data_IF_620872061589
#
_entry.id   IF_620872061589
#
_cell.length_a   1.000
_cell.length_b   1.000
_cell.length_c   1.000
_cell.angle_alpha   90.00
_cell.angle_beta   90.00
_cell.angle_gamma   90.00
#
_symmetry.space_group_name_H-M   'P 1'
#
loop_
_entity.id
_entity.type
_entity.pdbx_description
1 polymer ?
#
# COMPACT_ATOMS: atom_id res chain seq x y z
N UNK A 1 2.99 7.66 25.26
CA UNK A 1 3.42 7.84 23.87
C UNK A 1 2.49 8.38 22.75
N UNK A 2 2.55 8.80 21.89
CA UNK A 2 1.77 9.16 20.70
C UNK A 2 2.40 8.55 19.82
N UNK A 3 2.25 6.59 19.55
CA UNK A 3 2.74 6.62 18.36
C UNK A 3 2.03 7.06 17.60
N UNK A 4 3.14 7.89 16.13
CA UNK A 4 2.57 8.14 15.24
C UNK A 4 2.46 7.32 14.03
N UNK A 5 2.23 5.97 14.14
CA UNK A 5 1.47 4.90 13.07
C UNK A 5 0.94 5.86 12.19
N UNK A 6 2.24 6.14 11.56
CA UNK A 6 1.82 6.35 9.64
C UNK A 6 2.35 4.78 9.20
N UNK A 7 2.74 3.52 9.81
CA UNK A 7 3.29 2.71 9.63
C UNK A 7 2.42 1.45 9.60
N UNK A 8 1.52 1.33 8.41
CA UNK A 8 1.02 0.13 7.96
C UNK A 8 2.00 -0.76 7.58
N UNK A 9 3.07 -0.67 8.03
CA UNK A 9 4.36 -1.87 7.66
C UNK A 9 3.91 -2.73 8.93
N UNK A 10 3.47 -3.59 8.59
CA UNK A 10 3.89 -5.01 9.29
C UNK A 10 4.29 -5.04 10.97
N UNK A 11 3.61 -4.44 11.91
CA UNK A 11 3.43 -4.38 13.44
C UNK A 11 2.63 -4.39 14.37
N UNK A 12 0.99 -5.09 13.74
CA UNK A 12 -0.27 -4.48 14.45
C UNK A 12 -1.15 -6.15 13.97
N UNK A 13 -1.10 -7.20 14.64
CA UNK A 13 -1.94 -8.38 14.82
C UNK A 13 -3.34 -7.80 15.82
N UNK A 14 -3.85 -7.27 14.83
CA UNK A 14 -5.56 -7.14 16.15
C UNK A 14 -5.92 -7.95 16.05
N UNK A 15 -6.53 -9.31 16.29
CA UNK A 15 -7.46 -9.90 16.49
C UNK A 15 -9.08 -9.55 16.13
N UNK A 16 -9.28 -10.54 15.18
CA UNK A 16 -10.41 -10.98 14.08
C UNK A 16 -11.18 -9.75 13.25
N UNK A 17 -10.90 -9.02 13.00
CA UNK A 17 -11.72 -7.90 12.55
C UNK A 17 -11.83 -7.95 10.37
N UNK A 18 -12.78 -8.50 10.03
CA UNK A 18 -12.84 -8.64 8.39
C UNK A 18 -13.03 -7.51 8.21
N UNK A 19 -12.84 -6.36 8.55
CA UNK A 19 -13.28 -4.98 8.17
C UNK A 19 -11.92 -3.90 7.83
N UNK A 20 -10.31 -4.42 8.34
CA UNK A 20 -9.33 -4.12 7.78
C UNK A 20 -8.84 -4.87 6.63
N UNK A 21 -9.69 -5.59 6.01
CA UNK A 21 -9.25 -5.86 4.56
C UNK A 21 -9.97 -5.38 3.53
N UNK A 22 -11.17 -4.50 4.16
CA UNK A 22 -11.96 -3.84 3.01
C UNK A 22 -11.95 -2.61 3.51
N UNK A 23 -11.43 -1.66 2.84
CA UNK A 23 -11.39 -0.30 3.09
C UNK A 23 -10.68 0.80 2.74
N UNK A 24 -11.29 2.01 2.36
CA UNK A 24 -10.09 3.02 1.22
C UNK A 24 -8.76 2.99 2.21
N UNK A 25 -8.01 2.90 1.85
CA UNK A 25 -7.05 3.30 2.93
C UNK A 25 -5.43 4.11 2.05
N UNK A 26 -5.00 4.60 2.93
CA UNK A 26 -3.41 5.34 2.60
C UNK A 26 -2.10 5.14 3.06
N UNK A 27 -1.51 4.24 2.29
CA UNK A 27 -0.68 3.21 2.43
C UNK A 27 0.46 4.38 2.16
N UNK A 28 1.57 4.65 3.19
CA UNK A 28 2.77 5.55 2.69
C UNK A 28 4.08 4.38 3.14
N UNK A 29 5.33 3.98 2.65
CA UNK A 29 6.22 3.43 2.56
C UNK A 29 7.56 4.34 3.40
N UNK A 30 8.19 3.85 3.99
CA UNK A 30 9.84 4.51 4.02
C UNK A 30 10.49 5.20 3.11
N UNK A 31 11.93 5.75 3.17
CA UNK A 31 12.62 5.15 2.28
C UNK A 31 13.44 3.83 2.46
N UNK A 32 13.48 2.87 1.11
CA UNK A 32 14.38 1.47 0.96
C UNK A 32 13.53 0.79 0.22
N UNK A 33 14.01 -0.64 0.22
CA UNK A 33 12.82 -1.46 -1.08
C UNK A 33 12.11 -1.79 0.14
N UNK A 34 10.93 -1.77 -0.23
CA UNK A 34 9.66 -1.90 0.62
C UNK A 34 8.67 -3.18 -0.08
N UNK A 35 7.59 -3.84 0.84
CA UNK A 35 6.82 -4.70 0.15
C UNK A 35 5.00 -3.65 0.77
N UNK A 36 4.31 -3.34 0.02
CA UNK A 36 3.07 -2.74 0.30
C UNK A 36 1.76 -3.68 -0.56
N UNK A 37 0.95 -3.42 0.18
CA UNK A 37 -0.69 -4.18 -0.25
C UNK A 37 -1.62 -3.34 0.43
N UNK A 38 -2.85 -2.74 -0.50
CA UNK A 38 -4.05 -2.20 -0.03
C UNK A 38 -5.60 -2.80 0.33
N UNK A 39 -5.15 -4.51 -0.02
CA UNK A 39 -6.44 -5.00 0.10
C UNK A 39 -7.58 -4.38 -0.76
N UNK A 40 -8.52 -4.59 -0.10
CA UNK A 40 -9.89 -4.60 -0.65
C UNK A 40 -10.24 -2.78 -0.55
N UNK A 41 -10.66 -2.02 -1.36
CA UNK A 41 -11.45 -0.64 -1.34
C UNK A 41 -10.41 -0.06 -2.30
N UNK A 42 -10.58 1.22 -2.57
CA UNK A 42 -10.02 2.14 -3.52
C UNK A 42 -8.89 2.67 -2.48
N UNK A 43 -7.88 2.38 -2.89
CA UNK A 43 -6.91 2.96 -1.65
C UNK A 43 -5.52 3.99 -2.24
N UNK A 44 -5.13 4.49 -1.95
CA UNK A 44 -4.08 5.38 -2.11
C UNK A 44 -2.56 4.98 -1.52
N UNK A 45 -1.64 4.04 -2.23
CA UNK A 45 -0.47 3.41 -2.06
C UNK A 45 0.65 4.43 -2.62
N UNK A 46 1.68 4.70 -1.49
CA UNK A 46 3.29 5.23 -1.93
C UNK A 46 4.11 4.57 -1.40
N UNK A 47 5.55 4.21 -2.86
CA UNK A 47 6.78 3.14 -2.18
C UNK A 47 7.70 4.17 -2.23
N UNK A 48 7.38 5.79 -2.08
CA UNK A 48 8.74 6.28 -1.62
C UNK A 48 10.51 6.03 -2.53
N UNK A 49 10.62 5.55 -2.13
CA UNK A 49 11.94 5.41 -3.04
C UNK A 49 12.67 3.91 -2.82
N UNK A 50 13.32 3.01 -3.51
CA UNK A 50 13.88 2.12 -3.23
C UNK A 50 13.17 1.26 -4.49
N UNK A 51 13.51 -0.23 -4.69
CA UNK A 51 12.65 -1.27 -5.68
C UNK A 51 11.72 -2.09 -4.60
N UNK A 52 10.56 -0.99 -4.87
CA UNK A 52 9.26 -1.65 -4.13
C UNK A 52 8.90 -2.49 -4.56
N UNK A 53 7.91 -3.98 -3.73
CA UNK A 53 7.01 -4.48 -4.47
C UNK A 53 5.32 -4.01 -3.79
N UNK A 54 4.60 -3.21 -4.39
CA UNK A 54 3.52 -2.98 -4.59
C UNK A 54 2.28 -4.00 -5.12
N UNK A 55 1.03 -4.10 -4.09
CA UNK A 55 -0.21 -4.53 -4.43
C UNK A 55 -1.41 -3.57 -4.17
N UNK A 56 -2.17 -3.55 -5.01
CA UNK A 56 -3.48 -2.46 -4.93
C UNK A 56 -4.49 -3.72 -4.69
N UNK A 57 -4.19 -4.43 -5.09
CA UNK A 57 -5.33 -5.95 -4.82
C UNK A 57 -6.87 -5.38 -5.40
N UNK A 58 -7.98 -5.40 -4.57
CA UNK A 58 -9.31 -4.95 -5.16
C UNK A 58 -9.75 -3.62 -4.81
N UNK A 59 -10.15 -2.90 -5.64
CA UNK A 59 -10.73 -1.73 -5.96
C UNK A 59 -9.97 -0.66 -7.19
N UNK A 60 -10.26 0.17 -7.12
CA UNK A 60 -10.02 1.18 -7.90
C UNK A 60 -8.61 2.22 -7.19
N UNK A 61 -7.34 1.94 -7.31
CA UNK A 61 -6.53 2.41 -6.54
C UNK A 61 -5.08 3.36 -7.24
N UNK A 62 -4.80 4.54 -6.42
CA UNK A 62 -4.26 4.85 -6.66
C UNK A 62 -2.69 4.60 -6.31
N UNK A 63 -1.66 4.17 -7.24
CA UNK A 63 -0.53 3.29 -6.90
C UNK A 63 0.87 3.97 -7.20
N UNK A 64 1.84 4.52 -6.25
CA UNK A 64 2.94 4.87 -6.94
C UNK A 64 4.36 4.47 -6.15
N UNK A 65 5.20 3.88 -7.10
CA UNK A 65 6.05 3.04 -6.70
C UNK A 65 7.14 4.59 -6.53
N UNK A 66 6.89 5.55 -7.13
CA UNK A 66 7.98 6.54 -6.92
C UNK A 66 9.12 6.64 -7.64
N UNK A 67 10.47 6.46 -6.76
CA UNK A 67 11.82 6.43 -6.77
C UNK A 67 12.36 5.13 -7.07
N UNK A 68 12.76 4.49 -8.14
CA UNK A 68 13.72 2.99 -8.24
C UNK A 68 12.89 2.10 -9.29
N UNK A 69 13.57 0.92 -9.15
CA UNK A 69 12.85 -0.26 -10.00
C UNK A 69 11.49 -1.15 -9.42
N UNK A 70 10.60 -0.48 -9.44
CA UNK A 70 9.25 -1.17 -8.80
C UNK A 70 8.34 -1.74 -9.27
N UNK A 71 7.86 -2.66 -8.75
CA UNK A 71 7.06 -3.98 -9.61
C UNK A 71 5.68 -3.74 -8.55
N UNK A 72 4.96 -2.72 -9.12
CA UNK A 72 3.77 -2.81 -8.46
C UNK A 72 2.67 -3.27 -10.00
N UNK A 73 1.64 -3.70 -8.93
CA UNK A 73 0.17 -4.49 -9.17
C UNK A 73 -0.68 -4.17 -8.56
N UNK A 74 -1.83 -3.46 -9.89
CA UNK A 74 -2.96 -2.94 -9.87
C UNK A 74 -4.01 -3.68 -8.89
N UNK A 75 -4.40 -4.87 -9.84
CA UNK A 75 -4.93 -5.87 -9.33
C UNK A 75 -6.33 -5.36 -9.97
N UNK A 76 -7.71 -6.07 -9.30
CA UNK A 76 -8.79 -6.11 -9.78
C UNK A 76 -9.72 -4.44 -9.23
N UNK A 77 -9.86 -3.87 -10.87
CA UNK A 77 -10.83 -2.71 -10.69
C UNK A 77 -9.94 -1.75 -11.89
N UNK A 78 -10.45 -0.46 -11.81
CA UNK A 78 -9.37 0.70 -12.62
C UNK A 78 -8.87 1.29 -11.73
N UNK A 79 -7.83 0.74 -12.16
CA UNK A 79 -6.12 1.60 -11.21
C UNK A 79 -5.44 2.59 -11.83
N UNK A 80 -4.99 3.53 -11.03
CA UNK A 80 -3.95 4.18 -11.82
C UNK A 80 -2.65 4.00 -10.78
N UNK A 81 -2.00 3.29 -12.19
CA UNK A 81 -0.59 3.06 -11.32
C UNK A 81 0.42 3.67 -12.23
N UNK A 82 1.55 4.58 -11.04
CA UNK A 82 2.88 4.71 -11.60
C UNK A 82 3.72 3.76 -10.99
N UNK A 83 4.60 2.92 -11.62
CA UNK A 83 5.81 2.19 -11.80
C UNK A 83 7.08 2.96 -10.72
N UNK A 84 7.52 3.38 -11.55
CA UNK A 84 8.90 3.89 -11.42
C UNK A 84 10.01 3.83 -11.99
#
# INVERSE_FOLDING_TARGET
DIDNETDVGDDDIDNGVSFLFTGNDTIVSALGDDTLRGYGGDDIVLGMGGNDLVYGDAGNDEVNGNLGNDTVHGGQGTDFVRGG
#
